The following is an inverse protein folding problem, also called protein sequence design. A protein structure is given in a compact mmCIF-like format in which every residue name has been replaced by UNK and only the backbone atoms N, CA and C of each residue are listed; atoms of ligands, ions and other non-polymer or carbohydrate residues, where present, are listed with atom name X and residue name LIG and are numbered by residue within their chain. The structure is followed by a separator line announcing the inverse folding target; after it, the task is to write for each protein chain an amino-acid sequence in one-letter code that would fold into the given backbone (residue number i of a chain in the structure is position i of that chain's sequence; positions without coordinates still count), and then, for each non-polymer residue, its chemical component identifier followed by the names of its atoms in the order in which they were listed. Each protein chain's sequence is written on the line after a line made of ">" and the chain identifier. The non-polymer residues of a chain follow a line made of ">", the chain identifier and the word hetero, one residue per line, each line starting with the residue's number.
data_IF_587743655261
#
_entry.id   IF_587743655261
#
_cell.length_a   1.000
_cell.length_b   1.000
_cell.length_c   1.000
_cell.angle_alpha   90.00
_cell.angle_beta   90.00
_cell.angle_gamma   90.00
#
_symmetry.space_group_name_H-M   'P 1'
#
loop_
_entity.id
_entity.type
_entity.pdbx_description
1 polymer ?
#
# COMPACT_ATOMS: atom_id res chain seq x y z
N UNK A 1 -34.58 88.37 -31.39
CA UNK A 1 -34.60 87.24 -30.46
C UNK A 1 -35.56 86.14 -30.68
N UNK A 2 -34.91 84.54 -30.15
CA UNK A 2 -35.99 83.54 -30.35
C UNK A 2 -35.28 82.45 -29.76
N UNK A 3 -36.05 82.13 -28.67
CA UNK A 3 -36.13 80.68 -27.70
C UNK A 3 -36.16 79.75 -28.28
N UNK A 4 -35.46 78.86 -27.82
CA UNK A 4 -35.50 77.43 -28.29
C UNK A 4 -35.23 76.43 -26.50
N UNK A 5 -36.07 75.99 -27.00
CA UNK A 5 -36.84 74.66 -25.56
C UNK A 5 -36.63 73.38 -25.76
N UNK A 6 -35.81 72.43 -24.82
CA UNK A 6 -35.12 71.33 -24.12
C UNK A 6 -35.83 70.01 -25.00
N UNK A 7 -34.95 69.66 -25.61
CA UNK A 7 -35.12 67.81 -25.90
C UNK A 7 -35.07 66.58 -24.77
N UNK A 8 -36.34 66.18 -24.20
CA UNK A 8 -36.44 65.12 -23.38
C UNK A 8 -36.91 63.55 -23.80
N UNK A 9 -37.00 62.98 -24.54
CA UNK A 9 -37.30 62.01 -24.75
C UNK A 9 -36.72 60.97 -25.32
N UNK A 10 -35.51 60.39 -24.94
CA UNK A 10 -34.61 59.13 -25.51
C UNK A 10 -34.28 58.14 -24.96
N UNK A 11 -34.05 58.14 -23.43
CA UNK A 11 -32.87 57.54 -22.53
C UNK A 11 -33.61 56.78 -21.66
N UNK A 12 -35.21 56.14 -21.42
CA UNK A 12 -35.74 54.91 -21.31
C UNK A 12 -35.76 53.73 -21.23
N UNK A 13 -35.68 53.67 -22.89
CA UNK A 13 -36.04 52.12 -23.59
C UNK A 13 -35.09 51.20 -23.67
N UNK A 14 -33.63 51.90 -23.65
CA UNK A 14 -32.74 50.97 -23.77
C UNK A 14 -32.30 50.32 -22.30
N UNK A 15 -32.48 50.71 -21.12
CA UNK A 15 -32.02 50.13 -19.88
C UNK A 15 -33.26 48.87 -19.63
N UNK A 16 -34.26 49.07 -20.10
CA UNK A 16 -35.13 48.04 -19.85
C UNK A 16 -35.28 46.70 -20.58
N UNK A 17 -34.22 46.51 -21.38
CA UNK A 17 -33.81 45.31 -22.24
C UNK A 17 -32.40 44.26 -21.97
N UNK A 18 -31.90 45.13 -20.92
CA UNK A 18 -30.48 44.84 -20.52
C UNK A 18 -30.21 44.28 -19.12
N UNK A 19 -31.60 44.53 -18.24
CA UNK A 19 -31.78 43.88 -16.87
C UNK A 19 -32.81 42.25 -17.19
N UNK A 20 -33.51 42.72 -18.17
CA UNK A 20 -34.36 41.33 -18.78
C UNK A 20 -33.74 40.11 -19.08
N UNK A 21 -32.16 40.16 -19.72
CA UNK A 21 -31.19 38.69 -19.97
C UNK A 21 -30.56 38.49 -19.00
N UNK A 22 -30.67 39.10 -18.14
CA UNK A 22 -29.87 38.86 -16.72
C UNK A 22 -30.45 37.60 -16.19
N UNK A 23 -31.92 37.36 -15.96
CA UNK A 23 -32.22 36.65 -15.36
C UNK A 23 -32.32 35.48 -15.76
N UNK A 24 -31.82 34.83 -16.77
CA UNK A 24 -32.05 33.44 -17.98
C UNK A 24 -30.99 32.78 -18.15
N UNK A 25 -30.20 32.36 -16.57
CA UNK A 25 -28.90 31.95 -16.62
C UNK A 25 -28.91 31.64 -15.14
N UNK A 26 -30.03 31.14 -14.36
CA UNK A 26 -30.09 30.58 -12.92
C UNK A 26 -29.50 29.24 -13.34
N UNK A 27 -28.14 29.07 -12.92
CA UNK A 27 -27.56 27.54 -12.85
C UNK A 27 -28.15 26.84 -12.04
N UNK A 28 -28.02 25.88 -12.34
CA UNK A 28 -29.24 24.55 -11.35
C UNK A 28 -28.47 24.64 -10.19
N UNK A 29 -28.89 25.12 -8.87
CA UNK A 29 -28.26 24.53 -7.39
C UNK A 29 -27.76 23.24 -7.25
N UNK A 30 -28.35 22.18 -8.20
CA UNK A 30 -28.94 21.18 -7.73
C UNK A 30 -27.75 19.93 -8.40
N UNK A 31 -26.52 20.95 -8.62
CA UNK A 31 -25.22 19.90 -9.28
C UNK A 31 -23.95 19.24 -8.37
N UNK A 32 -23.89 18.66 -8.11
CA UNK A 32 -22.94 17.80 -6.86
C UNK A 32 -21.66 19.24 -6.62
N UNK A 33 -21.83 20.02 -8.02
CA UNK A 33 -20.21 20.75 -7.35
C UNK A 33 -20.92 22.14 -8.12
N UNK A 34 -20.75 23.34 -7.14
CA UNK A 34 -21.94 24.45 -7.87
C UNK A 34 -20.77 25.10 -9.12
N UNK A 35 -21.81 25.99 -9.74
CA UNK A 35 -21.26 25.75 -11.71
C UNK A 35 -21.34 24.55 -12.36
N UNK A 36 -21.15 23.33 -11.80
CA UNK A 36 -21.11 22.11 -12.36
C UNK A 36 -21.98 22.08 -13.95
N UNK A 37 -21.25 21.54 -14.35
CA UNK A 37 -21.28 21.29 -15.96
C UNK A 37 -22.90 21.02 -16.84
N UNK A 38 -23.18 22.05 -17.29
CA UNK A 38 -24.25 22.81 -17.67
C UNK A 38 -25.03 21.69 -18.96
N UNK A 39 -25.83 21.04 -18.98
CA UNK A 39 -26.17 19.93 -19.33
C UNK A 39 -26.04 18.47 -19.20
N UNK A 40 -25.37 18.23 -18.03
CA UNK A 40 -24.55 17.15 -17.36
C UNK A 40 -25.84 16.76 -16.48
N UNK A 41 -26.07 15.76 -15.90
CA UNK A 41 -27.48 15.21 -14.90
C UNK A 41 -26.65 15.93 -13.39
N UNK A 42 -27.49 15.59 -12.33
CA UNK A 42 -27.05 16.74 -11.07
C UNK A 42 -25.90 15.58 -10.67
N UNK A 43 -26.01 13.94 -10.89
CA UNK A 43 -24.95 12.89 -10.21
C UNK A 43 -23.72 12.80 -10.93
N UNK A 44 -23.15 13.54 -12.37
CA UNK A 44 -22.50 12.72 -13.20
C UNK A 44 -20.86 12.60 -12.60
N UNK A 45 -20.86 13.30 -11.57
CA UNK A 45 -19.42 13.25 -11.23
C UNK A 45 -18.96 12.41 -10.54
N UNK A 46 -20.50 11.92 -9.66
CA UNK A 46 -20.44 10.96 -8.37
C UNK A 46 -20.40 9.19 -9.17
N UNK A 47 -21.32 9.38 -10.67
CA UNK A 47 -21.40 8.11 -11.65
C UNK A 47 -19.67 8.31 -12.03
N UNK A 48 -19.20 9.09 -12.83
CA UNK A 48 -17.68 9.51 -13.39
C UNK A 48 -16.92 8.64 -11.89
N UNK A 49 -16.39 9.09 -10.33
CA UNK A 49 -16.48 8.53 -9.68
C UNK A 49 -16.25 6.86 -9.42
N UNK A 50 -18.00 6.34 -9.77
CA UNK A 50 -18.08 5.07 -9.25
C UNK A 50 -17.48 4.30 -10.74
N UNK A 51 -17.11 4.71 -11.55
CA UNK A 51 -16.55 4.28 -12.81
C UNK A 51 -15.20 4.08 -12.93
N UNK A 52 -14.31 4.72 -11.85
CA UNK A 52 -13.38 5.64 -11.57
C UNK A 52 -12.79 3.42 -11.01
N UNK A 53 -11.78 2.98 -11.54
CA UNK A 53 -11.16 2.10 -10.89
C UNK A 53 -10.06 2.16 -9.73
N UNK A 54 -8.92 3.54 -10.03
CA UNK A 54 -7.79 4.01 -9.39
C UNK A 54 -8.03 4.48 -8.50
N UNK A 55 -7.62 4.32 -7.27
CA UNK A 55 -7.38 5.04 -5.75
C UNK A 55 -6.88 6.87 -6.55
N UNK A 56 -5.91 6.42 -7.33
CA UNK A 56 -4.61 7.72 -7.60
C UNK A 56 -5.99 8.59 -8.66
N UNK A 57 -6.51 7.71 -9.53
CA UNK A 57 -7.78 8.44 -10.52
C UNK A 57 -8.53 9.67 -9.85
N UNK A 58 -9.41 8.91 -8.93
CA UNK A 58 -10.15 9.44 -7.92
C UNK A 58 -9.39 10.42 -7.28
N UNK A 59 -8.04 10.10 -6.72
CA UNK A 59 -7.53 11.50 -5.85
C UNK A 59 -7.01 12.89 -7.22
N UNK A 60 -6.43 12.22 -7.85
CA UNK A 60 -6.02 13.32 -9.43
C UNK A 60 -7.85 13.99 -9.12
N UNK A 61 -8.69 13.53 -9.75
CA UNK A 61 -10.05 14.10 -10.34
C UNK A 61 -10.26 14.82 -8.99
N UNK A 62 -10.45 14.70 -7.59
CA UNK A 62 -10.54 15.17 -6.69
C UNK A 62 -9.89 16.74 -6.20
N UNK A 63 -8.32 16.30 -6.43
CA UNK A 63 -7.61 17.42 -6.35
C UNK A 63 -7.19 18.39 -7.60
N UNK A 64 -7.84 18.12 -8.70
CA UNK A 64 -7.97 19.15 -10.20
C UNK A 64 -8.37 20.32 -9.45
N UNK A 65 -9.24 20.64 -8.37
CA UNK A 65 -10.05 21.59 -8.38
C UNK A 65 -10.75 21.35 -7.20
N UNK A 66 -10.81 23.07 -6.51
CA UNK A 66 -11.44 22.60 -5.04
C UNK A 66 -13.09 22.61 -5.27
N UNK A 67 -13.71 22.69 -6.27
CA UNK A 67 -14.96 22.51 -6.43
C UNK A 67 -15.22 21.17 -6.44
N UNK A 68 -14.88 19.96 -6.98
CA UNK A 68 -14.31 18.30 -6.86
C UNK A 68 -14.09 18.29 -5.68
N UNK A 69 -13.20 18.80 -4.80
CA UNK A 69 -13.20 18.63 -3.82
C UNK A 69 -13.87 18.50 -2.48
N UNK A 70 -14.99 19.19 -2.78
CA UNK A 70 -16.22 18.96 -2.59
C UNK A 70 -16.83 17.84 -2.25
N UNK A 71 -16.74 17.15 -3.29
CA UNK A 71 -17.59 15.71 -3.41
C UNK A 71 -16.95 14.74 -2.68
N UNK A 72 -16.05 14.71 -1.50
CA UNK A 72 -15.22 14.04 -0.71
C UNK A 72 -16.42 13.96 0.57
N UNK A 73 -17.42 15.20 0.70
CA UNK A 73 -18.15 15.52 2.02
C UNK A 73 -19.79 14.83 1.20
N UNK A 74 -19.78 14.25 0.10
CA UNK A 74 -21.03 14.07 -0.52
C UNK A 74 -21.71 12.79 0.31
N UNK A 75 -22.87 12.40 0.49
CA UNK A 75 -23.14 11.28 1.07
C UNK A 75 -22.79 10.12 0.12
N UNK A 76 -22.79 10.15 -1.35
CA UNK A 76 -22.45 8.99 -1.95
C UNK A 76 -21.36 8.78 -2.11
N UNK A 77 -20.42 9.59 -1.51
CA UNK A 77 -18.91 9.55 -1.75
C UNK A 77 -18.78 7.92 -1.64
N UNK A 78 -18.19 7.60 -0.20
CA UNK A 78 -18.35 6.43 0.23
C UNK A 78 -18.80 5.31 -1.20
N UNK A 79 -19.96 5.28 -0.99
CA UNK A 79 -20.25 4.23 -2.23
C UNK A 79 -19.56 4.05 -3.61
N UNK A 80 -19.53 5.85 -4.12
CA UNK A 80 -18.86 6.32 -5.43
C UNK A 80 -17.47 5.67 -5.37
N UNK A 81 -16.80 5.31 -4.14
CA UNK A 81 -15.19 5.24 -4.37
C UNK A 81 -15.37 3.85 -4.04
N UNK A 82 -16.10 3.08 -3.84
CA UNK A 82 -15.78 1.23 -3.29
C UNK A 82 -14.99 0.51 -4.31
N UNK A 83 -16.00 0.98 -5.90
CA UNK A 83 -15.13 0.55 -6.83
C UNK A 83 -13.57 0.40 -7.01
N UNK A 84 -12.80 1.76 -7.12
CA UNK A 84 -11.92 2.42 -6.93
C UNK A 84 -10.64 1.54 -5.71
N UNK A 85 -11.72 1.62 -4.44
CA UNK A 85 -11.42 0.62 -3.06
C UNK A 85 -11.37 0.02 -3.72
N UNK A 86 -12.07 -0.95 -3.90
CA UNK A 86 -11.87 -2.57 -4.45
C UNK A 86 -11.21 -2.96 -5.77
N UNK A 87 -10.64 -2.30 -6.42
CA UNK A 87 -9.67 -2.64 -7.76
C UNK A 87 -8.54 -2.28 -7.03
N UNK A 88 -7.42 -1.36 -6.49
CA UNK A 88 -6.35 -1.53 -6.23
C UNK A 88 -5.97 -0.83 -4.43
N UNK A 89 -6.52 -1.65 -3.57
CA UNK A 89 -5.79 -2.07 -2.23
C UNK A 89 -5.35 -2.60 -2.02
N UNK A 90 -4.44 -3.64 -2.76
CA UNK A 90 -3.55 -4.54 -2.07
C UNK A 90 -2.41 -3.95 -2.74
N UNK A 91 -1.43 -3.91 -1.66
CA UNK A 91 -0.31 -3.75 -1.54
C UNK A 91 0.54 -4.63 -2.52
N UNK A 92 1.74 -4.08 -3.52
CA UNK A 92 2.33 -4.49 -4.10
C UNK A 92 3.47 -4.98 -4.02
N UNK A 93 4.18 -5.89 -3.18
CA UNK A 93 5.74 -5.91 -3.08
C UNK A 93 6.62 -6.41 -4.47
N UNK A 94 7.90 -5.81 -4.75
CA UNK A 94 8.64 -5.61 -5.63
C UNK A 94 10.17 -6.07 -5.10
N UNK A 95 10.19 -7.74 -5.44
CA UNK A 95 11.66 -8.21 -4.73
C UNK A 95 12.75 -8.22 -6.10
N UNK A 96 13.95 -7.29 -5.86
CA UNK A 96 15.08 -6.90 -6.50
C UNK A 96 16.17 -8.09 -5.67
N UNK A 97 16.90 -8.92 -6.45
CA UNK A 97 17.76 -9.83 -5.21
C UNK A 97 19.06 -9.18 -5.68
N UNK A 98 19.23 -8.81 -6.41
CA UNK A 98 20.84 -8.07 -6.82
C UNK A 98 20.65 -7.03 -7.35
N UNK A 99 21.73 -6.53 -6.82
CA UNK A 99 22.34 -4.65 -7.01
C UNK A 99 22.22 -4.63 -8.34
N UNK A 100 22.63 -4.75 -9.49
CA UNK A 100 23.01 -4.92 -10.83
C UNK A 100 21.38 -4.56 -11.43
N UNK A 101 20.52 -5.49 -10.88
CA UNK A 101 18.73 -5.50 -11.37
C UNK A 101 18.37 -4.39 -10.50
N UNK A 102 18.65 -3.62 -9.70
CA UNK A 102 18.67 -2.39 -9.48
C UNK A 102 19.04 -1.12 -9.75
N UNK A 103 20.28 -1.23 -9.69
CA UNK A 103 20.44 -0.45 -11.25
C UNK A 103 20.08 -0.73 -12.13
N UNK A 104 19.49 -1.36 -13.17
CA UNK A 104 18.48 -1.34 -14.70
C UNK A 104 17.13 -0.81 -13.90
N UNK A 105 16.55 -1.75 -13.53
CA UNK A 105 15.14 -0.73 -12.75
C UNK A 105 14.88 0.27 -12.49
N UNK A 106 16.01 1.17 -11.98
CA UNK A 106 16.37 2.61 -11.46
C UNK A 106 17.02 3.45 -12.99
N UNK A 107 17.11 2.62 -13.81
CA UNK A 107 18.48 3.07 -15.47
C UNK A 107 16.62 3.70 -15.90
N UNK A 108 16.63 4.64 -16.29
CA UNK A 108 15.09 5.23 -17.59
C UNK A 108 15.65 5.04 -19.18
N UNK A 109 16.56 4.14 -19.19
CA UNK A 109 16.92 3.42 -20.30
C UNK A 109 17.86 2.27 -20.34
N UNK A 110 17.29 1.37 -19.89
CA UNK A 110 18.56 0.26 -20.19
C UNK A 110 18.21 -0.78 -21.21
N UNK A 111 19.58 -1.36 -21.70
CA UNK A 111 20.03 -1.91 -22.58
C UNK A 111 19.06 -3.38 -22.40
N UNK A 112 18.49 -3.98 -23.65
CA UNK A 112 18.26 -5.67 -23.83
C UNK A 112 18.77 -6.44 -23.29
N UNK A 113 19.56 -6.41 -22.95
CA UNK A 113 20.76 -7.46 -22.46
C UNK A 113 20.37 -7.41 -20.48
N UNK A 114 19.89 -6.18 -20.05
CA UNK A 114 20.17 -5.65 -18.98
C UNK A 114 18.46 -5.96 -18.48
N UNK A 115 17.34 -5.38 -19.43
CA UNK A 115 16.58 -6.03 -19.06
C UNK A 115 16.08 -7.49 -18.60
N UNK A 116 16.94 -8.05 -20.09
CA UNK A 116 16.64 -10.18 -19.38
C UNK A 116 17.14 -9.66 -18.23
N UNK A 117 18.52 -9.51 -17.44
CA UNK A 117 18.79 -9.87 -16.09
C UNK A 117 17.86 -9.57 -14.75
N UNK A 118 17.12 -8.69 -15.15
CA UNK A 118 15.89 -8.05 -14.30
C UNK A 118 15.09 -9.62 -14.14
N UNK A 119 15.36 -9.78 -13.06
CA UNK A 119 14.16 -11.18 -12.45
C UNK A 119 13.56 -10.81 -11.20
N UNK A 120 12.19 -9.69 -11.83
CA UNK A 120 11.14 -9.53 -10.77
C UNK A 120 10.14 -10.68 -9.99
N UNK A 121 10.16 -10.36 -8.81
CA UNK A 121 9.24 -11.82 -8.33
C UNK A 121 8.16 -10.52 -8.28
N UNK A 122 6.88 -10.22 -8.58
CA UNK A 122 5.54 -9.51 -8.04
C UNK A 122 4.98 -10.57 -7.13
N UNK A 123 4.47 -9.50 -6.01
CA UNK A 123 3.90 -10.30 -4.99
C UNK A 123 2.10 -9.29 -4.89
N UNK A 124 1.06 -10.17 -4.75
CA UNK A 124 -0.01 -9.70 -4.76
C UNK A 124 -0.94 -10.00 -3.63
N UNK A 125 -1.16 -9.75 -2.12
CA UNK A 125 -1.70 -10.01 -1.17
C UNK A 125 -3.23 -10.79 -1.67
N UNK A 126 -4.18 -9.78 -2.48
CA UNK A 126 -5.50 -10.03 -2.54
C UNK A 126 -5.81 -10.82 -3.01
N UNK A 127 -5.30 -11.75 -3.87
CA UNK A 127 -5.64 -12.69 -4.47
C UNK A 127 -6.31 -14.09 -3.97
N UNK A 128 -5.98 -13.94 -2.45
CA UNK A 128 -6.49 -15.00 -0.97
C UNK A 128 -7.89 -14.54 -0.89
N UNK A 129 -9.18 -15.27 -1.54
CA UNK A 129 -10.05 -14.74 -1.26
C UNK A 129 -10.33 -16.18 -0.01
N UNK A 130 -9.65 -16.47 0.28
CA UNK A 130 -9.46 -17.76 1.18
C UNK A 130 -9.70 -17.04 2.84
N UNK A 131 -8.62 -16.52 3.19
CA UNK A 131 -9.13 -14.95 4.15
C UNK A 131 -9.84 -14.06 3.96
N UNK A 132 -11.04 -14.10 4.74
CA UNK A 132 -12.09 -13.24 4.46
C UNK A 132 -11.91 -12.07 5.11
N UNK A 133 -10.84 -11.65 5.13
CA UNK A 133 -9.90 -10.57 5.74
C UNK A 133 -10.42 -8.83 5.57
N UNK A 134 -10.37 -7.94 6.99
CA UNK A 134 -10.75 -6.56 6.17
C UNK A 134 -9.72 -5.82 5.31
N UNK A 135 -10.08 -5.17 4.56
CA UNK A 135 -9.68 -4.40 3.69
C UNK A 135 -8.12 -3.81 4.32
N UNK A 136 -8.19 -3.52 5.54
CA UNK A 136 -6.82 -3.17 6.65
C UNK A 136 -6.13 -4.10 6.61
N UNK A 137 -6.78 -5.21 6.35
CA UNK A 137 -5.59 -6.63 7.06
C UNK A 137 -5.03 -7.02 6.02
N UNK A 138 -5.63 -6.66 4.40
CA UNK A 138 -4.90 -7.05 3.34
C UNK A 138 -4.13 -6.33 2.77
N UNK A 139 -3.18 -4.98 3.91
CA UNK A 139 -2.50 -4.30 3.39
C UNK A 139 -1.05 -4.37 3.98
N UNK A 140 0.08 -3.91 2.95
CA UNK A 140 1.02 -4.40 3.72
C UNK A 140 1.56 -3.38 4.58
N UNK A 141 2.20 -3.12 5.57
CA UNK A 141 2.90 -2.04 6.69
C UNK A 141 4.59 -2.31 6.19
N UNK A 142 4.53 -3.73 6.60
CA UNK A 142 6.52 -3.61 6.36
C UNK A 142 6.73 -5.25 5.94
N UNK A 143 7.57 -5.68 4.97
CA UNK A 143 8.16 -6.55 4.87
C UNK A 143 9.64 -6.89 5.24
N UNK A 144 9.79 -8.32 5.05
CA UNK A 144 11.30 -8.68 4.75
C UNK A 144 11.72 -10.14 3.97
N UNK A 145 12.45 -10.56 3.32
CA UNK A 145 12.45 -11.98 2.72
C UNK A 145 13.61 -13.07 3.56
N UNK A 146 13.16 -14.07 4.14
CA UNK A 146 13.50 -14.97 4.60
C UNK A 146 13.90 -16.42 3.66
N UNK A 147 14.96 -16.50 3.63
CA UNK A 147 15.48 -17.93 2.90
C UNK A 147 16.20 -18.77 3.27
N UNK A 148 16.54 -20.13 2.88
CA UNK A 148 16.78 -21.40 3.13
C UNK A 148 17.77 -21.82 2.38
N UNK A 149 19.30 -22.42 2.51
CA UNK A 149 20.05 -23.09 2.04
C UNK A 149 19.42 -24.78 1.78
N UNK A 150 18.57 -24.94 0.86
CA UNK A 150 17.66 -26.52 0.61
C UNK A 150 18.61 -27.24 -0.26
N UNK A 151 19.03 -29.04 0.26
CA UNK A 151 20.00 -29.32 -0.49
C UNK A 151 19.08 -30.68 -1.40
N UNK A 152 19.56 -30.55 -2.29
CA UNK A 152 18.27 -31.68 -3.43
C UNK A 152 19.57 -33.22 -3.68
N UNK A 153 20.57 -32.90 -3.20
CA UNK A 153 21.86 -34.24 -2.78
C UNK A 153 22.93 -33.01 -2.39
N UNK A 154 24.02 -34.27 -2.37
CA UNK A 154 24.81 -33.99 -1.57
C UNK A 154 26.30 -33.24 -2.86
N UNK A 155 25.96 -32.63 -3.87
CA UNK A 155 26.48 -31.76 -4.31
C UNK A 155 26.04 -30.34 -5.18
N UNK A 156 24.47 -30.54 -5.15
CA UNK A 156 23.20 -29.47 -5.28
C UNK A 156 22.17 -29.02 -4.71
N UNK A 157 22.66 -27.46 -3.73
CA UNK A 157 21.48 -26.71 -2.99
C UNK A 157 20.93 -25.63 -4.04
N UNK A 158 20.16 -25.16 -3.07
CA UNK A 158 19.57 -24.16 -3.80
C UNK A 158 18.93 -23.48 -2.73
N UNK A 159 18.42 -22.01 -3.02
CA UNK A 159 17.64 -21.24 -1.77
C UNK A 159 16.13 -21.25 -2.15
N UNK A 160 15.33 -21.77 -0.83
CA UNK A 160 14.13 -21.17 -0.55
C UNK A 160 13.70 -20.36 -0.30
N UNK A 161 12.59 -19.68 -0.46
CA UNK A 161 12.63 -17.97 -0.12
C UNK A 161 11.19 -18.20 0.31
N UNK A 162 10.68 -16.99 1.60
CA UNK A 162 9.49 -16.71 1.96
C UNK A 162 9.72 -15.25 2.62
N UNK A 163 8.73 -14.97 2.12
CA UNK A 163 8.56 -13.11 2.12
C UNK A 163 6.80 -13.78 3.60
N UNK A 164 8.15 -12.62 4.64
CA UNK A 164 7.29 -12.36 5.93
C UNK A 164 6.98 -10.86 6.16
N UNK A 165 5.64 -10.50 6.26
CA UNK A 165 5.14 -8.86 6.38
C UNK A 165 4.35 -8.83 7.22
N UNK A 166 4.41 -7.64 7.52
CA UNK A 166 3.62 -6.81 8.83
C UNK A 166 2.10 -6.26 7.74
N UNK A 167 0.35 -6.96 8.48
CA UNK A 167 -0.41 -6.84 7.45
C UNK A 167 -1.08 -5.78 7.95
N UNK A 168 -1.81 -4.67 7.81
CA UNK A 168 -2.40 -3.66 8.11
C UNK A 168 -2.84 -3.30 9.56
N UNK A 169 -3.32 -4.31 9.57
CA UNK A 169 -3.70 -5.02 11.52
C UNK A 169 -3.09 -5.17 12.18
N UNK A 170 -1.58 -5.49 11.79
CA UNK A 170 -0.09 -5.71 12.27
C UNK A 170 0.26 -7.09 12.90
N UNK A 171 -0.93 -8.13 12.23
CA UNK A 171 -0.14 -9.53 12.49
C UNK A 171 1.00 -9.76 11.34
N UNK A 172 1.84 -10.79 11.89
CA UNK A 172 2.97 -10.95 11.95
C UNK A 172 2.37 -11.95 10.31
N UNK A 173 2.33 -12.38 8.96
CA UNK A 173 1.94 -13.11 8.03
C UNK A 173 3.26 -14.06 6.85
N UNK A 174 3.33 -14.98 6.13
CA UNK A 174 4.34 -15.66 4.97
C UNK A 174 3.95 -15.74 4.27
N UNK A 175 4.60 -15.72 3.23
CA UNK A 175 4.00 -16.10 1.44
C UNK A 175 5.45 -16.85 1.13
N UNK A 176 5.32 -18.33 0.47
CA UNK A 176 6.09 -18.76 -0.33
C UNK A 176 6.38 -17.73 -1.58
N UNK A 177 7.95 -17.72 -1.58
CA UNK A 177 7.84 -16.90 -2.97
C UNK A 177 8.82 -18.36 -3.76
N UNK A 178 8.27 -18.24 -4.80
CA UNK A 178 9.12 -19.19 -6.33
C UNK A 178 9.90 -18.11 -6.82
N UNK A 179 10.92 -18.20 -7.02
CA UNK A 179 11.82 -17.62 -8.18
C UNK A 179 11.73 -18.39 -8.96
N UNK A 180 11.79 -17.71 -10.62
CA UNK A 180 12.37 -18.44 -11.77
C UNK A 180 13.24 -19.45 -11.79
N UNK A 181 14.61 -18.96 -10.69
CA UNK A 181 15.45 -20.22 -10.73
C UNK A 181 14.91 -21.80 -10.53
N UNK A 182 13.36 -21.34 -9.51
CA UNK A 182 13.00 -22.85 -9.09
C UNK A 182 12.23 -23.39 -9.85
N UNK A 183 12.42 -23.58 -11.25
CA UNK A 183 12.55 -24.11 -12.61
C UNK A 183 12.19 -25.75 -12.40
N UNK A 184 12.43 -26.56 -11.19
CA UNK A 184 11.91 -28.02 -11.05
C UNK A 184 10.75 -28.21 -9.98
N UNK A 185 10.38 -28.94 -10.31
CA UNK A 185 9.40 -29.71 -9.74
C UNK A 185 9.44 -30.11 -8.60
N UNK A 186 11.05 -30.94 -8.14
CA UNK A 186 11.67 -31.42 -6.85
C UNK A 186 11.99 -30.01 -5.92
N UNK A 187 12.25 -29.04 -6.71
CA UNK A 187 12.92 -27.43 -6.01
C UNK A 187 11.69 -26.72 -5.26
N UNK A 188 10.55 -26.92 -6.32
CA UNK A 188 9.44 -26.32 -5.74
C UNK A 188 8.50 -27.07 -4.77
N UNK A 189 8.76 -28.48 -4.70
CA UNK A 189 8.43 -29.35 -3.53
C UNK A 189 9.05 -29.08 -2.40
N UNK A 190 10.54 -29.02 -2.67
CA UNK A 190 11.32 -28.71 -1.16
C UNK A 190 10.75 -27.25 -0.48
N UNK A 191 10.69 -26.27 -1.73
CA UNK A 191 10.09 -24.93 -0.72
C UNK A 191 9.10 -25.06 -0.53
N UNK A 192 8.04 -25.73 -0.88
CA UNK A 192 6.77 -25.84 -0.05
C UNK A 192 6.55 -26.70 1.17
N UNK A 193 7.69 -27.53 1.49
CA UNK A 193 7.80 -28.32 2.68
C UNK A 193 8.29 -27.63 3.77
N UNK A 194 9.27 -27.03 3.16
CA UNK A 194 10.24 -26.03 4.09
C UNK A 194 9.22 -24.73 4.59
N UNK A 195 8.30 -24.32 3.33
CA UNK A 195 7.97 -23.13 4.17
C UNK A 195 6.83 -23.51 5.24
N UNK A 196 6.24 -24.81 4.83
CA UNK A 196 5.42 -25.34 6.44
C UNK A 196 5.84 -25.41 7.04
N UNK A 197 7.22 -25.54 7.73
CA UNK A 197 7.34 -25.42 8.68
C UNK A 197 8.18 -24.63 9.64
N UNK A 198 7.87 -23.38 8.89
CA UNK A 198 7.71 -21.71 9.32
C UNK A 198 6.76 -21.79 10.45
N UNK A 199 6.69 -21.76 11.45
CA UNK A 199 5.81 -21.37 13.43
C UNK A 199 5.87 -19.56 13.02
N UNK A 200 4.56 -19.14 12.25
CA UNK A 200 4.40 -17.87 12.75
C UNK A 200 4.13 -17.33 14.51
N UNK A 201 4.56 -16.23 15.33
CA UNK A 201 4.45 -16.15 16.52
C UNK A 201 2.57 -15.97 16.21
N UNK A 202 1.59 -15.58 17.54
CA UNK A 202 0.29 -16.13 17.95
C UNK A 202 -0.34 -14.78 17.04
N UNK A 203 -1.36 -14.87 16.36
CA UNK A 203 -2.31 -14.01 15.33
C UNK A 203 -2.81 -12.92 16.11
N UNK A 204 -2.99 -13.15 17.93
CA UNK A 204 -3.31 -11.77 18.82
C UNK A 204 -2.45 -10.80 18.81
N UNK A 205 -1.15 -11.51 18.56
CA UNK A 205 0.04 -10.24 19.06
C UNK A 205 0.14 -9.36 17.63
N UNK A 206 0.77 -8.18 18.16
CA UNK A 206 0.75 -6.84 17.05
C UNK A 206 2.17 -6.40 16.62
N UNK A 207 2.21 -6.53 15.74
CA UNK A 207 4.19 -6.06 15.46
C UNK A 207 3.62 -4.85 14.47
N UNK A 208 5.13 -3.88 14.46
CA UNK A 208 5.28 -2.75 14.28
C UNK A 208 6.70 -2.71 13.49
N UNK A 209 7.73 -3.56 13.43
CA UNK A 209 8.82 -3.76 12.78
C UNK A 209 9.06 -5.49 12.62
N UNK A 210 9.65 -5.17 11.39
CA UNK A 210 10.17 -6.49 11.39
C UNK A 210 11.63 -6.68 10.01
N UNK A 211 12.65 -7.41 10.35
CA UNK A 211 14.13 -7.50 10.11
C UNK A 211 14.40 -8.54 9.76
N UNK A 212 14.92 -8.97 8.32
CA UNK A 212 15.91 -10.38 8.46
C UNK A 212 17.24 -10.22 7.64
N UNK A 213 17.97 -11.00 8.21
CA UNK A 213 19.43 -11.26 7.20
C UNK A 213 19.04 -12.54 6.77
N UNK A 214 18.36 -13.14 6.51
CA UNK A 214 17.95 -14.35 5.49
C UNK A 214 17.38 -15.45 6.07
N UNK A 215 18.77 -16.26 6.84
CA UNK A 215 18.45 -17.31 7.82
C UNK A 215 17.98 -16.69 9.02
N UNK A 216 18.25 -15.60 9.80
CA UNK A 216 17.78 -15.76 10.58
C UNK A 216 16.37 -14.07 10.97
N UNK A 217 15.91 -13.55 11.45
CA UNK A 217 15.03 -12.79 11.48
C UNK A 217 14.61 -11.94 13.04
N UNK A 218 14.06 -11.17 12.88
CA UNK A 218 13.49 -10.25 14.11
C UNK A 218 12.40 -9.70 13.48
N UNK A 219 11.58 -9.92 14.55
CA UNK A 219 10.31 -8.97 14.98
C UNK A 219 9.94 -8.17 15.95
N UNK A 220 9.44 -6.54 16.26
CA UNK A 220 9.11 -6.26 17.24
C UNK A 220 7.52 -5.46 17.14
N UNK A 221 6.73 -6.26 18.52
CA UNK A 221 5.35 -6.02 18.96
C UNK A 221 5.43 -4.46 19.28
N UNK A 222 3.97 -4.31 18.96
CA UNK A 222 3.66 -2.95 19.55
C UNK A 222 3.86 -2.59 21.19
N UNK A 223 4.25 -3.86 22.20
CA UNK A 223 4.54 -3.38 23.47
C UNK A 223 5.97 -3.13 23.69
N UNK A 224 6.62 -3.38 22.45
CA UNK A 224 8.45 -3.70 22.49
C UNK A 224 9.33 -4.46 22.43
N UNK A 225 8.16 -5.92 22.51
CA UNK A 225 8.57 -7.17 22.52
C UNK A 225 9.53 -7.70 21.18
N UNK A 226 10.78 -8.44 21.47
CA UNK A 226 11.20 -9.01 20.30
C UNK A 226 11.27 -10.45 20.57
N UNK A 227 10.71 -10.91 19.24
CA UNK A 227 10.45 -12.30 18.63
C UNK A 227 11.76 -12.56 17.05
N UNK A 228 12.48 -13.87 17.57
CA UNK A 228 13.10 -14.15 16.74
C UNK A 228 12.93 -15.31 16.05
N UNK A 229 13.11 -15.83 14.77
CA UNK A 229 13.59 -16.96 14.28
C UNK A 229 14.64 -16.95 13.64
N UNK A 230 15.46 -18.21 13.88
CA UNK A 230 16.79 -18.55 13.49
C UNK A 230 18.03 -18.52 14.39
N UNK A 231 17.51 -17.80 15.73
CA UNK A 231 18.61 -17.21 16.79
C UNK A 231 17.90 -17.92 18.38
N UNK A 232 18.99 -18.73 18.19
CA UNK A 232 18.78 -19.59 20.10
C UNK A 232 18.80 -17.97 20.91
N UNK A 233 18.33 -18.62 21.84
CA UNK A 233 18.16 -17.66 23.06
C UNK A 233 20.05 -17.00 23.58
N UNK A 234 21.32 -18.12 23.51
CA UNK A 234 22.94 -17.67 23.40
C UNK A 234 23.45 -16.89 22.18
N UNK A 235 22.16 -16.79 21.33
CA UNK A 235 22.68 -15.69 20.05
C UNK A 235 23.27 -16.37 18.91
N UNK A 236 23.70 -17.81 19.23
CA UNK A 236 24.30 -18.50 17.88
C UNK A 236 22.69 -19.10 17.09
N UNK A 237 23.00 -19.47 15.91
CA UNK A 237 22.42 -20.21 15.36
C UNK A 237 21.56 -21.20 15.68
N UNK A 238 20.10 -21.30 15.58
CA UNK A 238 18.87 -21.92 15.18
C UNK A 238 18.90 -22.43 13.72
N UNK A 239 18.53 -23.83 13.87
CA UNK A 239 18.21 -24.82 12.29
C UNK A 239 16.50 -24.45 12.26
N UNK A 240 16.04 -24.00 13.58
CA UNK A 240 14.33 -23.80 14.00
C UNK A 240 13.90 -23.04 13.06
N UNK A 241 12.16 -23.41 12.26
CA UNK A 241 11.94 -22.04 12.00
C UNK A 241 10.68 -21.79 12.37
N UNK A 242 10.81 -21.76 13.83
CA UNK A 242 9.73 -21.36 14.88
C UNK A 242 9.98 -19.55 15.19
N UNK A 243 9.09 -18.56 15.34
CA UNK A 243 9.47 -17.75 16.12
C UNK A 243 8.83 -17.83 17.62
N UNK A 244 10.18 -17.46 18.22
CA UNK A 244 9.76 -17.32 19.88
C UNK A 244 10.37 -16.30 20.46
N UNK A 245 9.39 -15.49 21.49
CA UNK A 245 10.23 -14.42 22.33
C UNK A 245 11.15 -15.19 22.44
N UNK A 246 11.95 -13.80 22.26
CA UNK A 246 13.92 -13.73 22.62
C UNK A 246 13.88 -13.42 24.27
N UNK A 247 14.53 -14.53 24.77
CA UNK A 247 14.84 -13.96 26.16
C UNK A 247 15.71 -12.88 26.87
N UNK A 248 16.46 -12.56 25.72
CA UNK A 248 17.48 -11.45 26.03
C UNK A 248 16.88 -9.94 25.58
N UNK A 249 16.15 -10.23 24.99
CA UNK A 249 16.04 -8.42 24.44
C UNK A 249 14.48 -8.50 25.06
N UNK A 250 13.94 -9.24 25.93
CA UNK A 250 12.85 -8.73 26.61
C UNK A 250 13.16 -9.37 28.54
N UNK A 251 13.21 -8.31 28.81
CA UNK A 251 12.86 -7.92 30.59
C UNK A 251 11.44 -7.43 30.99
N UNK A 252 11.25 -7.71 32.22
CA UNK A 252 9.54 -7.82 32.80
C UNK A 252 9.37 -6.60 31.80
N UNK A 253 7.93 -6.18 31.28
CA UNK A 253 7.27 -5.35 30.72
C UNK A 253 8.15 -4.99 29.53
N UNK A 254 8.75 -5.53 29.09
CA UNK A 254 9.09 -5.49 27.49
C UNK A 254 10.21 -4.18 27.61
N UNK A 255 11.09 -4.46 28.75
CA UNK A 255 12.03 -3.50 29.01
C UNK A 255 13.63 -4.51 28.63
N UNK A 256 14.48 -3.81 28.64
CA UNK A 256 15.45 -4.41 28.39
C UNK A 256 16.48 -3.68 29.20
N UNK A 257 17.26 -4.59 30.29
CA UNK A 257 17.97 -4.22 31.65
C UNK A 257 19.32 -3.19 30.90
N UNK A 258 19.58 -2.08 31.04
CA UNK A 258 20.89 -1.55 30.81
C UNK A 258 21.81 -0.93 32.21
N UNK A 259 22.68 -0.66 31.38
CA UNK A 259 23.77 0.27 32.80
C UNK A 259 23.33 1.42 33.05
N UNK A 260 21.69 2.07 32.37
CA UNK A 260 21.27 3.80 32.09
C UNK A 260 19.95 2.91 32.68
N UNK A 261 20.08 1.96 32.99
CA UNK A 261 18.37 1.71 33.49
C UNK A 261 17.49 0.59 32.07
N UNK A 262 16.35 0.16 32.98
CA UNK A 262 15.30 -0.36 31.86
C UNK A 262 14.94 0.24 30.95
N UNK A 263 15.51 -0.08 28.94
CA UNK A 263 15.08 1.05 28.34
C UNK A 263 14.23 0.17 27.00
N UNK A 264 13.76 0.59 26.30
CA UNK A 264 12.75 0.02 25.11
C UNK A 264 13.91 0.53 23.63
N UNK A 265 13.74 -0.86 22.71
CA UNK A 265 14.31 -0.90 21.32
C UNK A 265 13.17 0.20 20.87
N UNK A 266 13.58 1.40 20.67
CA UNK A 266 13.44 1.78 19.50
C UNK A 266 13.56 1.33 17.82
N UNK A 267 14.61 0.86 17.50
CA UNK A 267 15.07 0.58 16.42
C UNK A 267 16.21 -0.85 16.19
N UNK A 268 15.85 -1.59 15.32
CA UNK A 268 17.50 -2.82 15.33
C UNK A 268 17.00 -3.03 13.67
N UNK A 269 18.31 -3.60 13.18
CA UNK A 269 18.98 -3.67 12.09
C UNK A 269 19.44 -4.57 11.78
N UNK A 270 19.95 -5.34 11.07
CA UNK A 270 20.96 -6.41 10.63
C UNK A 270 22.39 -5.68 10.15
N UNK A 271 23.36 -5.71 10.40
CA UNK A 271 24.56 -5.42 9.60
C UNK A 271 25.16 -6.23 8.37
#
# INVERSE_FOLDING_TARGET
>A
MNVCAPKTLVRRSQMLHTERLLEFMTVPKEYNVVQGLIGLGPDIMLELLTDMTSVRDVQNFLAVDKATLVLKDHERFSKATETALADRTGTRVVFIKRLPQLATVLNPHPTEEEKEDVRTLMFDIMTRKDENTSQEAQRIKKTTLSFKNLRIDNNTSFYAWALIYINGIGQLKKELCIFPEIDTEKKQQLSREWFKTIQLPPPELRFEDVKSAGAYSIAKTVEGQLWSRGMKDDGSWDDGEQWTLNSHFNAKDGLIPSSLGPSKIRTFCFE
#
